data_IF_311403229465
#
_entry.id   IF_311403229465
#
_cell.length_a   1.000
_cell.length_b   1.000
_cell.length_c   1.000
_cell.angle_alpha   90.00
_cell.angle_beta   90.00
_cell.angle_gamma   90.00
#
_symmetry.space_group_name_H-M   'P 1'
#
loop_
_entity.id
_entity.type
_entity.pdbx_description
1 polymer ?
#
# COMPACT_ATOMS: atom_id res chain seq x y z
N UNK A 1 -20.62 11.03 -4.61
CA UNK A 1 -19.34 10.21 -4.85
C UNK A 1 -18.85 10.04 -3.76
N UNK A 2 -18.24 8.37 -4.09
CA UNK A 2 -17.98 6.91 -3.40
C UNK A 2 -16.77 7.34 -3.31
N UNK A 3 -15.39 6.06 -2.94
CA UNK A 3 -14.33 6.08 -2.74
C UNK A 3 -13.70 5.67 -3.95
N UNK A 4 -12.27 6.05 -4.34
CA UNK A 4 -11.40 5.87 -5.68
C UNK A 4 -10.23 5.18 -5.20
N UNK A 5 -10.35 3.99 -5.86
CA UNK A 5 -9.75 3.03 -5.52
C UNK A 5 -8.29 3.06 -6.96
N UNK A 6 -7.10 3.35 -6.33
CA UNK A 6 -6.30 3.54 -7.73
C UNK A 6 -5.63 2.13 -7.72
N UNK A 7 -6.00 1.14 -8.68
CA UNK A 7 -5.15 0.20 -9.37
C UNK A 7 -4.84 0.35 -10.66
N UNK A 8 -4.15 1.63 -10.93
CA UNK A 8 -3.56 2.18 -12.29
C UNK A 8 -2.19 1.63 -12.91
N UNK A 9 -1.97 0.41 -12.15
CA UNK A 9 -0.27 0.22 -12.58
C UNK A 9 -0.38 -1.02 -12.21
N UNK A 10 0.53 -2.20 -13.02
CA UNK A 10 1.06 -3.63 -13.01
C UNK A 10 1.73 -3.65 -11.81
N UNK A 11 2.54 -2.61 -11.01
CA UNK A 11 3.12 -2.42 -9.97
C UNK A 11 2.69 -2.33 -8.46
N UNK A 12 3.32 -2.72 -7.54
CA UNK A 12 2.75 -2.54 -5.80
C UNK A 12 3.10 -1.06 -5.72
N UNK A 13 3.00 -0.06 -6.22
CA UNK A 13 3.08 1.11 -5.67
C UNK A 13 4.22 1.99 -6.25
N UNK A 14 5.14 1.31 -6.96
CA UNK A 14 6.11 1.96 -7.90
C UNK A 14 6.39 2.16 -9.09
N UNK A 15 5.29 2.13 -9.90
CA UNK A 15 5.50 2.45 -11.42
C UNK A 15 5.62 4.07 -11.81
N UNK A 16 6.79 3.97 -12.66
CA UNK A 16 7.02 5.07 -13.44
C UNK A 16 6.45 5.98 -14.03
N UNK A 17 5.82 7.31 -13.51
CA UNK A 17 4.70 7.43 -14.48
C UNK A 17 3.66 7.78 -13.66
N UNK A 18 2.66 9.06 -14.11
CA UNK A 18 1.56 9.08 -13.80
C UNK A 18 0.32 8.66 -13.00
N UNK A 19 0.68 7.92 -11.91
CA UNK A 19 -0.48 7.03 -11.19
C UNK A 19 -0.97 7.69 -9.98
N UNK A 20 -0.59 9.10 -9.88
CA UNK A 20 -0.90 9.75 -8.76
C UNK A 20 -0.21 10.83 -8.62
N UNK A 21 -1.35 12.21 -9.17
CA UNK A 21 -0.98 13.80 -9.29
C UNK A 21 -1.65 14.28 -8.07
N UNK A 22 -0.69 14.75 -7.00
CA UNK A 22 -1.50 15.57 -6.05
C UNK A 22 -2.52 16.67 -6.32
N UNK A 23 -2.10 17.17 -7.01
CA UNK A 23 -3.10 18.41 -7.60
C UNK A 23 -4.85 17.73 -8.15
N UNK A 24 -4.73 16.76 -8.58
CA UNK A 24 -6.00 16.01 -9.02
C UNK A 24 -6.47 15.04 -7.83
N UNK A 25 -5.69 14.92 -6.66
CA UNK A 25 -6.20 14.28 -5.59
C UNK A 25 -6.99 15.65 -5.04
N UNK A 26 -6.30 17.01 -5.00
CA UNK A 26 -6.96 18.32 -4.41
C UNK A 26 -8.42 18.03 -4.54
N UNK A 27 -8.25 18.30 -5.98
CA UNK A 27 -9.31 18.88 -6.54
C UNK A 27 -10.24 17.99 -6.58
N UNK A 28 -10.45 16.61 -7.19
CA UNK A 28 -11.36 15.72 -7.00
C UNK A 28 -12.05 15.71 -4.99
N UNK A 29 -11.25 15.65 -4.00
CA UNK A 29 -11.37 16.28 -2.85
C UNK A 29 -12.30 17.42 -2.16
N UNK A 30 -11.63 18.41 -2.84
CA UNK A 30 -12.01 19.90 -3.37
C UNK A 30 -13.56 19.82 -3.39
N UNK A 31 -13.85 18.80 -4.74
CA UNK A 31 -15.74 18.97 -5.40
C UNK A 31 -16.31 17.89 -4.57
N UNK A 32 -15.43 17.12 -3.65
CA UNK A 32 -16.17 16.56 -2.87
C UNK A 32 -17.26 16.43 -1.46
N UNK A 33 -15.80 17.88 -0.76
CA UNK A 33 -16.49 18.51 0.50
C UNK A 33 -17.30 19.92 -0.16
N UNK A 34 -16.79 20.71 -1.04
CA UNK A 34 -17.25 21.82 -1.29
C UNK A 34 -18.73 21.75 -2.30
N UNK A 35 -18.36 20.71 -3.19
CA UNK A 35 -20.04 20.65 -4.23
C UNK A 35 -20.72 19.87 -3.67
N UNK A 36 -20.51 18.68 -2.79
CA UNK A 36 -21.62 17.21 -2.93
C UNK A 36 -22.88 17.58 -1.49
N UNK A 37 -23.69 17.25 -1.94
CA UNK A 37 -25.06 17.48 -0.90
C UNK A 37 -24.38 17.60 0.54
N UNK A 38 -23.61 16.29 1.06
CA UNK A 38 -23.49 16.57 2.28
C UNK A 38 -21.68 16.66 2.72
N UNK A 39 -21.06 17.13 2.02
CA UNK A 39 -19.64 17.51 2.23
C UNK A 39 -18.51 16.38 2.90
N UNK A 40 -19.01 14.97 2.16
CA UNK A 40 -18.16 13.62 2.59
C UNK A 40 -16.67 13.74 2.45
N UNK A 41 -15.73 13.27 2.71
CA UNK A 41 -14.44 13.45 1.84
C UNK A 41 -14.47 12.46 1.66
N UNK A 42 -13.91 12.13 0.43
CA UNK A 42 -12.80 10.79 -0.09
C UNK A 42 -12.00 10.19 0.36
N UNK A 43 -11.69 8.84 0.25
CA UNK A 43 -10.70 8.04 0.62
C UNK A 43 -9.89 7.61 -0.39
N UNK A 44 -8.62 7.98 -0.31
CA UNK A 44 -8.10 7.20 -2.12
C UNK A 44 -6.75 6.64 -1.12
N UNK A 45 -7.01 5.13 -1.79
CA UNK A 45 -6.43 4.10 -1.33
C UNK A 45 -5.49 3.62 -2.57
N UNK A 46 -4.69 2.78 -2.45
CA UNK A 46 -3.78 2.76 -3.29
C UNK A 46 -2.96 1.42 -3.09
N UNK A 47 -2.46 0.22 -3.89
CA UNK A 47 -1.22 -0.62 -3.46
C UNK A 47 -0.06 0.00 -3.09
N UNK A 48 0.25 0.02 -2.09
CA UNK A 48 1.84 0.66 -1.55
C UNK A 48 2.30 -1.21 -0.64
N UNK A 49 2.38 -1.97 -1.64
CA UNK A 49 2.75 -3.53 -0.82
C UNK A 49 3.81 -3.27 -0.10
N UNK A 50 5.04 -3.46 -1.37
CA UNK A 50 6.73 -3.00 -0.70
C UNK A 50 7.25 -1.92 -1.32
N UNK A 51 6.75 -0.88 -1.18
CA UNK A 51 7.20 0.58 -1.53
C UNK A 51 6.18 1.42 -2.10
N UNK A 52 6.49 3.07 -2.36
CA UNK A 52 6.21 3.89 -2.99
C UNK A 52 7.31 4.56 -4.17
N UNK A 53 7.51 5.63 -3.17
CA UNK A 53 9.29 5.84 -4.57
C UNK A 53 10.47 5.11 -3.80
N UNK A 54 10.65 4.97 -2.53
CA UNK A 54 11.51 3.84 -2.12
C UNK A 54 11.16 2.84 -2.27
N UNK A 55 11.77 1.79 -2.81
CA UNK A 55 11.33 0.20 -3.42
C UNK A 55 11.90 -0.56 -2.56
N UNK A 56 11.28 -1.14 -1.44
CA UNK A 56 11.81 -2.17 -0.46
C UNK A 56 12.07 -3.55 -1.25
N UNK A 57 12.61 -4.80 -0.52
CA UNK A 57 12.44 -5.88 -0.80
C UNK A 57 11.04 -6.50 -0.34
N UNK A 58 10.66 -7.62 -1.52
CA UNK A 58 9.21 -8.17 -1.61
C UNK A 58 9.14 -8.62 -0.22
N UNK A 59 7.96 -8.74 0.40
CA UNK A 59 6.86 -8.68 1.87
C UNK A 59 7.73 -10.65 2.03
N UNK A 60 8.17 -11.36 1.30
CA UNK A 60 8.61 -12.84 1.92
C UNK A 60 9.92 -12.83 1.93
N UNK A 61 10.85 -11.62 1.07
CA UNK A 61 11.84 -11.24 1.43
C UNK A 61 12.28 -10.67 3.20
N UNK A 62 10.97 -9.68 2.79
CA UNK A 62 11.45 -9.02 4.12
C UNK A 62 11.15 -10.03 6.04
N UNK A 63 10.53 -10.45 5.10
CA UNK A 63 10.18 -11.48 6.44
C UNK A 63 11.02 -12.60 7.12
N UNK A 64 11.85 -13.25 5.65
CA UNK A 64 13.26 -13.54 6.09
C UNK A 64 14.51 -13.35 6.75
N UNK A 65 14.16 -11.46 6.88
CA UNK A 65 15.11 -11.09 7.77
C UNK A 65 14.58 -11.44 9.28
N UNK A 66 13.75 -11.58 9.45
CA UNK A 66 13.20 -12.33 11.40
C UNK A 66 13.36 -11.14 11.74
N UNK A 67 13.15 -9.86 11.58
CA UNK A 67 13.41 -8.42 11.90
C UNK A 67 12.26 -7.27 12.06
N UNK A 68 11.14 -7.62 12.33
CA UNK A 68 10.06 -6.60 12.62
C UNK A 68 9.80 -5.25 12.73
N UNK A 69 10.80 -4.92 13.53
CA UNK A 69 11.46 -3.35 13.83
C UNK A 69 11.70 -3.28 12.78
N UNK A 70 12.86 -3.57 11.90
CA UNK A 70 13.28 -2.97 10.77
C UNK A 70 12.12 -3.02 9.30
N UNK A 71 11.69 -4.11 9.48
CA UNK A 71 10.03 -3.96 8.55
C UNK A 71 9.40 -2.69 8.94
N UNK A 72 9.18 -2.37 9.93
CA UNK A 72 7.88 -1.42 10.49
C UNK A 72 8.94 0.13 10.30
N UNK A 73 9.83 0.11 10.98
CA UNK A 73 10.66 1.50 10.33
C UNK A 73 10.91 1.56 8.87
N UNK A 74 11.29 0.90 8.02
CA UNK A 74 10.91 0.94 6.71
C UNK A 74 9.91 1.28 5.94
N UNK A 75 8.46 0.48 6.35
CA UNK A 75 6.79 0.84 6.09
C UNK A 75 6.68 2.43 6.92
N UNK A 76 7.15 2.64 8.00
CA UNK A 76 6.99 4.14 8.56
C UNK A 76 7.44 5.01 7.40
N UNK A 77 8.69 5.03 6.60
CA UNK A 77 9.06 5.76 5.90
C UNK A 77 8.07 6.02 4.01
N UNK A 78 8.21 4.60 3.99
CA UNK A 78 7.33 4.26 2.64
C UNK A 78 5.72 4.97 2.90
N UNK A 79 4.72 4.87 4.12
CA UNK A 79 3.89 5.77 4.50
C UNK A 79 3.92 7.30 4.47
N UNK A 80 5.27 8.00 4.18
CA UNK A 80 4.74 9.24 4.36
C UNK A 80 5.05 9.41 3.32
N UNK A 81 5.47 9.22 2.36
CA UNK A 81 5.97 9.36 0.91
C UNK A 81 4.28 8.93 0.76
N UNK A 82 3.92 7.80 0.54
CA UNK A 82 2.58 7.91 -0.02
C UNK A 82 1.68 8.55 0.60
N UNK A 83 1.37 9.09 2.01
CA UNK A 83 0.87 10.19 2.51
C UNK A 83 0.63 11.84 1.67
N UNK A 84 2.26 11.73 1.42
CA UNK A 84 2.91 13.05 0.46
C UNK A 84 2.06 12.78 -0.44
N UNK A 85 1.54 11.74 -1.70
CA UNK A 85 0.69 11.74 -2.43
C UNK A 85 -0.88 12.32 -2.10
N UNK A 86 -1.14 12.27 -0.94
CA UNK A 86 -2.75 12.04 -1.10
C UNK A 86 -3.64 10.62 -0.59
N UNK A 87 -2.22 9.71 -0.45
CA UNK A 87 -2.96 8.51 -0.03
C UNK A 87 -3.22 8.48 1.25
N UNK A 88 -4.35 8.23 1.25
CA UNK A 88 -5.07 7.88 3.01
C UNK A 88 -5.50 5.98 3.91
N UNK A 89 -4.81 5.54 2.64
CA UNK A 89 -5.40 3.81 2.65
C UNK A 89 -4.58 3.33 1.77
N UNK A 90 -4.01 2.32 2.22
CA UNK A 90 -2.90 0.50 1.59
C UNK A 90 -3.55 -0.01 1.75
N UNK A 91 -3.65 -1.69 0.90
CA UNK A 91 -4.43 -2.60 0.55
C UNK A 91 -2.73 -3.36 0.73
N UNK A 92 -2.52 -3.27 2.40
CA UNK A 92 -0.79 -4.04 2.80
C UNK A 92 -1.82 -4.20 4.01
N UNK A 93 -0.92 -5.12 4.97
CA UNK A 93 -0.04 -6.17 4.79
C UNK A 93 -1.07 -7.21 4.28
N UNK A 94 -0.48 -8.09 2.95
CA UNK A 94 -0.98 -9.59 2.75
C UNK A 94 -0.64 -10.37 3.68
N UNK A 95 -0.94 -11.35 4.05
CA UNK A 95 -1.01 -12.04 5.56
C UNK A 95 -1.31 -13.39 5.16
N UNK A 96 -1.39 -13.84 3.57
CA UNK A 96 -1.86 -15.25 3.44
C UNK A 96 -0.68 -16.49 4.03
N UNK A 97 -0.79 -17.51 4.48
CA UNK A 97 -0.32 -18.23 5.05
C UNK A 97 0.05 -19.13 3.74
N UNK A 98 0.94 -19.73 2.72
CA UNK A 98 1.14 -20.30 1.52
C UNK A 98 2.22 -21.32 1.98
N UNK A 99 1.78 -22.32 1.69
CA UNK A 99 2.14 -23.54 1.36
C UNK A 99 2.29 -24.37 -0.12
N UNK A 100 2.05 -23.83 -1.00
CA UNK A 100 1.98 -23.99 -2.16
C UNK A 100 3.02 -23.04 -3.51
N UNK A 101 3.92 -23.27 -3.58
CA UNK A 101 5.01 -22.32 -4.24
C UNK A 101 4.95 -21.97 -5.35
N UNK A 102 3.34 -22.44 -6.65
CA UNK A 102 3.21 -22.10 -7.74
C UNK A 102 1.90 -21.24 -7.57
N UNK A 103 1.70 -20.91 -6.11
CA UNK A 103 0.99 -19.64 -6.32
C UNK A 103 1.59 -18.18 -6.79
N UNK A 104 1.19 -17.66 -7.98
CA UNK A 104 1.87 -16.24 -7.91
C UNK A 104 2.26 -15.26 -7.06
N UNK A 105 1.72 -15.27 -5.99
CA UNK A 105 1.45 -14.17 -5.09
C UNK A 105 1.85 -14.90 -4.14
N UNK A 106 2.93 -16.08 -3.77
CA UNK A 106 3.72 -16.06 -2.92
C UNK A 106 4.73 -14.94 -2.39
N UNK A 107 5.44 -14.11 -3.50
CA UNK A 107 6.15 -12.81 -3.16
C UNK A 107 5.56 -11.79 -2.21
N UNK A 108 4.03 -12.07 -2.02
CA UNK A 108 3.61 -10.82 -1.19
C UNK A 108 3.00 -11.57 0.16
N UNK A 109 3.70 -12.65 0.27
CA UNK A 109 3.47 -13.34 1.54
C UNK A 109 4.51 -13.25 2.77
N UNK A 110 4.27 -13.35 4.09
CA UNK A 110 5.22 -13.84 5.04
C UNK A 110 5.47 -15.01 5.29
N UNK A 111 5.24 -16.07 4.62
CA UNK A 111 5.99 -17.09 4.17
C UNK A 111 4.87 -18.15 5.00
N UNK A 112 5.01 -19.41 4.92
CA UNK A 112 4.18 -20.72 5.53
C UNK A 112 4.12 -20.49 6.89
N UNK A 113 4.22 -20.02 7.81
CA UNK A 113 4.32 -19.70 9.28
C UNK A 113 3.29 -18.74 9.56
N UNK A 114 2.82 -19.28 10.55
CA UNK A 114 1.74 -18.61 11.57
C UNK A 114 2.60 -17.59 12.15
N UNK A 115 3.63 -17.80 12.87
CA UNK A 115 4.45 -16.49 14.25
C UNK A 115 4.96 -15.68 13.33
N UNK A 116 5.30 -16.09 11.81
CA UNK A 116 6.09 -14.88 11.22
C UNK A 116 5.69 -14.04 10.82
N UNK A 117 4.20 -14.32 10.53
CA UNK A 117 2.77 -13.81 9.61
C UNK A 117 2.27 -12.65 10.68
N UNK A 118 2.32 -13.15 12.39
CA UNK A 118 1.87 -12.71 12.84
C UNK A 118 2.92 -11.36 14.21
N UNK A 119 4.08 -11.62 13.89
CA UNK A 119 5.13 -10.85 13.99
C UNK A 119 5.42 -9.52 13.32
N UNK A 120 5.08 -9.52 12.45
CA UNK A 120 4.88 -8.28 11.32
C UNK A 120 3.40 -7.31 11.44
N UNK A 121 2.83 -7.66 12.20
CA UNK A 121 1.57 -6.92 12.68
C UNK A 121 2.31 -5.67 13.99
#
# INVERSE_FOLDING_TARGET
MGSRILADTAWAGNAPGESVEPEQINEIQRVAVEESRLGIPIIFARDVIYGQATVLPIPLAQASSWNPQLVEKAYRGVAKEAASLGINWTFAPMLDIVRDPRWGRVIESSGEDRISGRSLL
#
